data_IF_037666433979
#
_entry.id   IF_037666433979
#
_cell.length_a   1.000
_cell.length_b   1.000
_cell.length_c   1.000
_cell.angle_alpha   90.00
_cell.angle_beta   90.00
_cell.angle_gamma   90.00
#
_symmetry.space_group_name_H-M   'P 1'
#
loop_
_entity.id
_entity.type
_entity.pdbx_description
1 polymer ?
#
# COMPACT_ATOMS: atom_id res chain seq x y z
N UNK A 1 -18.26 16.73 13.96
CA UNK A 1 -18.81 17.07 12.66
C UNK A 1 -17.42 15.82 11.88
N UNK A 2 -18.51 15.00 11.97
CA UNK A 2 -17.52 13.58 11.49
C UNK A 2 -16.20 13.85 10.36
N UNK A 3 -15.00 13.63 10.34
CA UNK A 3 -14.62 14.19 8.91
C UNK A 3 -14.78 13.30 7.98
N UNK A 4 -15.20 13.78 6.97
CA UNK A 4 -15.40 12.77 5.58
C UNK A 4 -14.35 11.47 5.00
N UNK A 5 -12.79 12.17 5.41
CA UNK A 5 -11.67 11.11 5.00
C UNK A 5 -11.11 9.87 6.17
N UNK A 6 -12.53 10.09 7.47
CA UNK A 6 -11.97 8.73 8.66
C UNK A 6 -12.12 7.52 8.01
N UNK A 7 -13.11 7.02 6.78
CA UNK A 7 -13.19 6.00 6.47
C UNK A 7 -11.67 5.37 5.55
N UNK A 8 -11.59 6.43 4.54
CA UNK A 8 -10.04 5.98 3.82
C UNK A 8 -8.79 6.28 4.84
N UNK A 9 -8.97 6.78 5.76
CA UNK A 9 -8.05 6.85 7.12
C UNK A 9 -8.21 5.05 7.80
N UNK A 10 -9.47 4.91 8.19
CA UNK A 10 -9.44 3.36 8.57
C UNK A 10 -9.20 2.35 7.01
N UNK A 11 -9.49 2.57 6.28
CA UNK A 11 -8.91 1.52 5.62
C UNK A 11 -7.60 1.52 5.13
N UNK A 12 -6.63 2.67 5.33
CA UNK A 12 -5.39 2.50 4.98
C UNK A 12 -4.63 1.97 6.24
N UNK A 13 -5.20 2.24 7.92
CA UNK A 13 -4.27 1.76 8.65
C UNK A 13 -4.65 0.46 8.51
N UNK A 14 -5.90 -0.07 7.96
CA UNK A 14 -6.46 -1.89 7.87
C UNK A 14 -5.58 -2.26 6.92
N UNK A 15 -4.58 -1.69 5.73
CA UNK A 15 -4.11 -2.70 4.92
C UNK A 15 -2.68 -2.23 5.11
N UNK A 16 -2.22 -1.06 6.43
CA UNK A 16 -1.00 -1.30 6.96
C UNK A 16 -1.19 -2.46 8.01
N UNK A 17 -1.79 -2.68 8.36
CA UNK A 17 -2.06 -3.78 9.57
C UNK A 17 -2.03 -4.95 8.81
N UNK A 18 -2.20 -4.97 7.46
CA UNK A 18 -2.75 -6.44 7.07
C UNK A 18 -1.02 -6.94 6.08
N UNK A 19 -0.26 -5.20 6.04
CA UNK A 19 1.01 -5.75 4.84
C UNK A 19 1.83 -6.03 6.49
N UNK A 20 1.98 -5.40 7.54
CA UNK A 20 2.34 -6.06 8.67
C UNK A 20 2.35 -7.64 9.30
N UNK A 21 0.82 -8.09 8.93
CA UNK A 21 0.98 -9.46 8.88
C UNK A 21 1.29 -10.46 8.00
N UNK A 22 1.10 -10.12 6.68
CA UNK A 22 2.11 -10.31 5.55
C UNK A 22 3.25 -10.58 5.70
N UNK A 23 4.22 -9.25 5.87
CA UNK A 23 5.32 -9.28 5.85
C UNK A 23 5.81 -10.14 7.03
N UNK A 24 5.46 -10.48 8.19
CA UNK A 24 5.22 -11.41 9.49
C UNK A 24 5.31 -13.14 8.68
N UNK A 25 4.39 -13.17 8.06
CA UNK A 25 3.98 -14.30 7.81
C UNK A 25 5.07 -14.81 6.04
N UNK A 26 5.52 -13.89 5.58
CA UNK A 26 6.52 -13.95 4.36
C UNK A 26 7.73 -14.55 5.07
N UNK A 27 8.40 -13.72 6.18
CA UNK A 27 9.34 -14.43 6.96
C UNK A 27 9.39 -15.42 7.75
N UNK A 28 8.33 -15.74 8.09
CA UNK A 28 8.15 -17.39 8.73
C UNK A 28 8.16 -18.31 7.29
N UNK A 29 7.80 -17.70 6.14
CA UNK A 29 7.67 -18.82 4.87
C UNK A 29 8.03 -18.27 3.59
N UNK A 30 9.99 -18.37 3.61
CA UNK A 30 10.71 -17.49 2.77
C UNK A 30 10.30 -18.49 1.67
N UNK A 31 10.36 -19.67 1.41
CA UNK A 31 10.39 -20.60 0.21
C UNK A 31 8.96 -20.38 -0.34
N UNK A 32 8.32 -19.63 -0.09
CA UNK A 32 6.73 -19.05 -0.63
C UNK A 32 6.63 -17.61 -1.29
N UNK A 33 7.63 -17.51 -2.35
CA UNK A 33 7.76 -16.35 -3.14
C UNK A 33 6.22 -15.30 -3.54
N UNK A 34 5.43 -16.44 -3.72
CA UNK A 34 4.23 -15.96 -4.15
C UNK A 34 3.61 -15.07 -2.90
N UNK A 35 4.06 -15.08 -1.35
CA UNK A 35 3.81 -14.30 -0.41
C UNK A 35 4.27 -12.75 -0.19
N UNK A 36 5.72 -12.89 -1.02
CA UNK A 36 6.33 -11.60 -0.83
C UNK A 36 5.60 -10.73 -2.04
N UNK A 37 5.22 -11.25 -2.98
CA UNK A 37 4.29 -10.86 -4.02
C UNK A 37 3.44 -10.19 -3.43
N UNK A 38 2.59 -11.10 -2.80
CA UNK A 38 1.24 -10.35 -2.38
C UNK A 38 1.43 -9.33 -1.11
N UNK A 39 2.36 -8.91 -0.59
CA UNK A 39 3.01 -8.22 0.25
C UNK A 39 3.07 -6.89 -0.31
N UNK A 40 3.98 -6.96 -1.38
CA UNK A 40 4.43 -5.54 -2.29
C UNK A 40 2.97 -5.11 -2.57
N UNK A 41 2.07 -6.13 -3.58
CA UNK A 41 0.83 -5.36 -3.90
C UNK A 41 -0.06 -4.90 -2.75
N UNK A 42 0.09 -5.40 -1.80
CA UNK A 42 -1.20 -4.73 -0.41
C UNK A 42 -0.26 -3.33 -0.25
N UNK A 43 1.24 -3.19 -0.31
CA UNK A 43 1.93 -2.16 0.19
C UNK A 43 1.42 -1.20 -1.31
N UNK A 44 1.22 -1.56 -2.53
CA UNK A 44 1.48 -0.78 -3.64
C UNK A 44 -0.49 0.07 -3.60
N UNK A 45 -1.09 -0.87 -2.74
CA UNK A 45 -2.93 -0.53 -2.79
C UNK A 45 -2.64 0.12 -1.35
N UNK A 46 -1.92 -0.24 -0.44
CA UNK A 46 -1.75 0.83 0.40
C UNK A 46 -1.46 2.79 0.12
N UNK A 47 -0.51 2.52 -1.13
CA UNK A 47 0.19 3.70 -1.33
C UNK A 47 -1.13 4.34 -2.64
N UNK A 48 -1.96 3.64 -2.70
CA UNK A 48 -2.95 4.12 -3.85
C UNK A 48 -3.94 5.30 -2.68
N UNK A 49 -4.27 4.03 -1.80
CA UNK A 49 -4.92 4.99 -0.87
C UNK A 49 -5.04 6.05 0.07
N UNK A 50 -3.60 6.37 0.34
CA UNK A 50 -2.77 7.40 0.51
C UNK A 50 -2.60 8.55 0.02
N UNK A 51 -2.88 7.89 -1.69
CA UNK A 51 -2.82 9.26 -2.49
C UNK A 51 -4.15 9.31 -2.98
N UNK A 52 -5.08 8.55 -2.95
CA UNK A 52 -6.81 9.08 -2.29
C UNK A 52 -6.81 9.69 -1.05
N UNK A 53 -6.56 9.15 -0.30
CA UNK A 53 -6.39 10.24 0.90
C UNK A 53 -5.79 12.23 1.01
N UNK A 54 -4.45 11.95 0.49
CA UNK A 54 -3.53 13.01 0.13
C UNK A 54 -5.02 13.97 -0.90
N UNK A 55 -5.24 13.67 -1.92
CA UNK A 55 -6.35 13.94 -2.63
C UNK A 55 -7.59 14.77 -2.47
N UNK A 56 -8.08 14.46 -1.32
CA UNK A 56 -9.23 14.41 -0.46
C UNK A 56 -9.11 15.68 0.32
N UNK A 57 -7.50 15.42 1.01
CA UNK A 57 -6.37 16.73 1.88
C UNK A 57 -6.48 18.07 1.09
N UNK A 58 -7.19 17.86 -0.37
CA UNK A 58 -6.20 18.87 -1.63
C UNK A 58 -4.61 19.09 -1.27
N UNK A 59 -3.97 17.70 -0.85
CA UNK A 59 -2.60 17.62 -0.91
C UNK A 59 -1.76 17.34 -2.37
N UNK A 60 -1.65 17.70 -3.45
CA UNK A 60 -1.55 17.56 -4.70
C UNK A 60 -0.33 17.01 -4.94
N UNK A 61 0.59 17.49 -3.89
CA UNK A 61 1.67 16.58 -4.09
C UNK A 61 2.57 15.73 -3.44
N UNK A 62 1.70 15.80 -2.77
CA UNK A 62 1.79 14.02 -1.82
C UNK A 62 1.05 12.66 -2.24
N UNK A 63 -0.31 13.43 -2.38
CA UNK A 63 -0.92 12.43 -4.18
C UNK A 63 0.09 12.27 -5.16
N UNK A 64 0.39 13.32 -5.78
CA UNK A 64 1.61 12.59 -6.46
C UNK A 64 2.66 11.82 -5.86
N UNK A 65 3.45 12.29 -4.97
CA UNK A 65 4.16 11.11 -4.47
C UNK A 65 3.65 9.86 -3.84
N UNK A 66 2.51 9.66 -3.30
CA UNK A 66 2.30 8.41 -3.34
C UNK A 66 1.64 7.14 -4.46
N UNK A 67 1.34 7.87 -5.57
CA UNK A 67 0.92 7.42 -6.69
C UNK A 67 2.07 7.07 -7.10
N UNK A 68 3.20 7.92 -7.03
CA UNK A 68 4.24 7.68 -8.19
C UNK A 68 5.33 6.26 -7.38
N UNK A 69 4.64 6.45 -5.81
CA UNK A 69 5.27 5.25 -5.20
C UNK A 69 4.40 4.04 -5.29
N UNK A 70 3.77 4.02 -4.97
CA UNK A 70 2.78 2.66 -6.01
C UNK A 70 3.06 1.98 -7.09
N UNK A 71 3.37 3.09 -8.43
CA UNK A 71 4.18 2.90 -9.30
C UNK A 71 5.33 2.12 -9.77
N UNK A 72 6.23 2.80 -8.64
CA UNK A 72 7.99 2.07 -9.00
C UNK A 72 7.76 0.58 -8.39
N UNK A 73 6.69 0.84 -6.67
CA UNK A 73 6.75 -0.81 -6.20
C UNK A 73 5.86 -1.18 -6.74
N UNK A 74 4.94 -1.62 -7.69
CA UNK A 74 4.42 -2.42 -8.30
C UNK A 74 5.20 -3.02 -9.93
N UNK A 75 5.45 -1.83 -10.76
CA UNK A 75 7.24 -2.22 -11.51
C UNK A 75 7.81 -3.16 -10.95
N UNK A 76 8.60 -2.57 -9.44
CA UNK A 76 9.74 -3.44 -9.53
C UNK A 76 9.14 -4.74 -9.01
N UNK A 77 8.00 -5.09 -8.12
CA UNK A 77 7.20 -5.94 -7.50
C UNK A 77 7.25 -6.96 -8.89
N UNK A 78 6.52 -6.45 -9.98
CA UNK A 78 6.27 -7.22 -11.33
C UNK A 78 7.61 -7.71 -11.84
N UNK A 79 8.25 -6.81 -12.25
CA UNK A 79 10.19 -7.21 -13.12
C UNK A 79 10.69 -8.38 -12.15
N UNK A 80 10.22 -8.19 -10.57
CA UNK A 80 11.80 -8.75 -10.02
C UNK A 80 11.13 -10.38 -9.81
N UNK A 81 9.32 -10.50 -10.25
CA UNK A 81 9.09 -11.80 -10.15
C UNK A 81 8.80 -12.28 -11.43
N UNK A 82 9.04 -11.83 -12.67
CA UNK A 82 8.97 -12.06 -13.86
C UNK A 82 10.20 -12.40 -15.03
#
# INVERSE_FOLDING_TARGET
>A
MRPPYENYQRALLGTLLLAVVLAVLALFQLEHQWLVLLLFYVLTAGFVLEGLVAMKKQLQIDMIIQLLRAFIIFVFATILYF
#
